data_IF_755006412614
#
_entry.id   IF_755006412614
#
_cell.length_a   1.000
_cell.length_b   1.000
_cell.length_c   1.000
_cell.angle_alpha   90.00
_cell.angle_beta   90.00
_cell.angle_gamma   90.00
#
_symmetry.space_group_name_H-M   'P 1'
#
loop_
_entity.id
_entity.type
_entity.pdbx_description
1 polymer ?
#
# COMPACT_ATOMS: atom_id res chain seq x y z
N UNK A 1 6.08 80.90 -65.79
CA UNK A 1 4.40 79.98 -65.76
C UNK A 1 4.38 78.84 -65.98
N UNK A 2 5.85 78.42 -66.35
CA UNK A 2 6.24 76.61 -66.20
C UNK A 2 6.49 75.87 -64.88
N UNK A 3 7.29 76.68 -63.92
CA UNK A 3 7.17 76.29 -62.07
C UNK A 3 5.53 76.26 -61.49
N UNK A 4 4.94 76.94 -61.30
CA UNK A 4 3.93 76.97 -60.72
C UNK A 4 2.70 75.69 -60.91
N UNK A 5 2.67 75.78 -62.39
CA UNK A 5 1.63 73.79 -62.51
C UNK A 5 2.24 72.85 -62.21
N UNK A 6 3.56 72.25 -61.44
CA UNK A 6 4.36 71.33 -61.01
C UNK A 6 4.51 71.44 -59.79
N UNK A 7 3.95 72.12 -59.07
CA UNK A 7 3.77 72.62 -57.61
C UNK A 7 2.43 72.62 -57.42
N UNK A 8 1.51 72.08 -58.18
CA UNK A 8 -0.45 72.11 -57.94
C UNK A 8 -0.35 70.95 -57.78
N UNK A 9 0.20 69.89 -58.95
CA UNK A 9 -0.35 68.43 -58.92
C UNK A 9 0.79 67.33 -58.25
N UNK A 10 1.96 68.45 -57.41
CA UNK A 10 2.30 67.94 -56.32
C UNK A 10 1.39 67.66 -54.67
N UNK A 11 0.88 68.47 -54.73
CA UNK A 11 -0.15 68.91 -53.65
C UNK A 11 -1.42 68.31 -53.50
N UNK A 12 -1.93 67.48 -55.14
CA UNK A 12 -3.28 66.91 -54.72
C UNK A 12 -3.03 65.49 -54.68
N UNK A 13 -1.75 64.92 -54.86
CA UNK A 13 -1.17 63.57 -54.72
C UNK A 13 -1.16 63.36 -53.38
N UNK A 14 -1.25 64.36 -52.27
CA UNK A 14 -1.43 64.08 -50.45
C UNK A 14 -2.93 64.23 -50.09
N UNK A 15 -3.90 63.84 -50.80
CA UNK A 15 -5.04 64.04 -50.52
C UNK A 15 -6.01 62.79 -50.44
N UNK A 16 -5.14 61.68 -50.58
CA UNK A 16 -5.78 60.36 -50.45
C UNK A 16 -5.66 59.99 -49.09
N UNK A 17 -7.66 59.80 -48.95
CA UNK A 17 -8.13 59.29 -47.82
C UNK A 17 -7.17 58.13 -47.46
N UNK A 18 -6.73 58.70 -45.99
CA UNK A 18 -6.24 57.05 -45.35
C UNK A 18 -7.27 56.09 -45.12
N UNK A 19 -8.09 55.46 -45.38
CA UNK A 19 -8.91 54.65 -46.00
C UNK A 19 -8.79 53.36 -45.36
N UNK A 20 -7.52 53.43 -44.29
CA UNK A 20 -7.16 52.13 -44.25
C UNK A 20 -7.33 52.18 -42.57
N UNK A 21 -8.22 52.81 -41.74
CA UNK A 21 -8.28 53.25 -40.40
C UNK A 21 -9.09 52.29 -39.90
N UNK A 22 -10.00 51.58 -40.71
CA UNK A 22 -11.37 50.93 -40.10
C UNK A 22 -11.36 49.43 -40.21
N UNK A 23 -10.55 48.44 -39.91
CA UNK A 23 -10.53 47.40 -39.93
C UNK A 23 -11.20 46.90 -38.37
N UNK A 24 -12.67 46.67 -38.63
CA UNK A 24 -13.70 46.16 -37.68
C UNK A 24 -12.75 45.53 -36.95
N UNK A 25 -13.24 45.63 -35.44
CA UNK A 25 -12.65 45.16 -34.36
C UNK A 25 -12.66 43.82 -34.49
N UNK A 26 -11.32 43.25 -34.69
CA UNK A 26 -11.75 41.60 -34.40
C UNK A 26 -12.60 41.24 -33.14
N UNK A 27 -13.76 40.51 -33.80
CA UNK A 27 -14.21 39.97 -32.45
C UNK A 27 -13.09 39.12 -31.64
N UNK A 28 -12.61 39.06 -30.47
CA UNK A 28 -12.03 38.34 -29.37
C UNK A 28 -13.17 37.19 -29.26
N UNK A 29 -13.37 36.44 -30.25
CA UNK A 29 -13.39 34.67 -29.68
C UNK A 29 -12.75 34.23 -28.72
N UNK A 30 -12.99 34.31 -27.28
CA UNK A 30 -12.46 33.99 -26.03
C UNK A 30 -12.27 32.85 -26.43
N UNK A 31 -10.62 32.52 -26.14
CA UNK A 31 -10.01 31.41 -26.45
C UNK A 31 -10.95 30.34 -25.70
N UNK A 32 -11.28 29.04 -26.27
CA UNK A 32 -11.78 27.69 -25.48
C UNK A 32 -11.03 27.52 -24.51
N UNK A 33 -12.05 27.81 -23.42
CA UNK A 33 -11.14 27.40 -21.91
C UNK A 33 -10.70 26.13 -21.89
N UNK A 34 -9.26 25.72 -22.00
CA UNK A 34 -8.40 24.79 -22.03
C UNK A 34 -8.88 24.39 -20.67
N UNK A 35 -10.03 23.24 -20.55
CA UNK A 35 -10.21 21.97 -19.47
C UNK A 35 -9.20 20.57 -19.49
N UNK A 36 -8.20 20.77 -18.38
CA UNK A 36 -7.02 20.18 -18.25
C UNK A 36 -8.04 17.93 -18.76
N UNK A 37 -7.02 17.52 -19.00
CA UNK A 37 -7.89 16.30 -19.56
C UNK A 37 -8.07 15.49 -17.68
N UNK A 38 -9.28 14.96 -17.84
CA UNK A 38 -9.39 14.59 -16.19
C UNK A 38 -8.63 13.18 -16.16
N UNK A 39 -7.48 13.14 -15.03
CA UNK A 39 -7.03 12.36 -14.65
C UNK A 39 -7.98 10.73 -14.19
N UNK A 40 -7.86 9.72 -14.97
CA UNK A 40 -9.05 8.69 -14.82
C UNK A 40 -8.29 7.79 -13.72
N UNK A 41 -8.22 7.31 -12.83
CA UNK A 41 -7.32 6.40 -11.94
C UNK A 41 -7.83 5.35 -11.99
N UNK A 42 -7.19 4.49 -12.88
CA UNK A 42 -7.91 2.58 -13.23
C UNK A 42 -6.96 1.61 -12.35
N UNK A 43 -7.64 1.14 -11.05
CA UNK A 43 -6.51 0.17 -10.48
C UNK A 43 -6.84 -1.36 -11.02
N UNK A 44 -7.51 -1.65 -11.95
CA UNK A 44 -7.35 -2.92 -12.51
C UNK A 44 -6.13 -3.22 -13.14
N UNK A 45 -5.28 -4.55 -12.46
CA UNK A 45 -4.57 -4.75 -13.16
C UNK A 45 -3.40 -5.55 -11.99
N UNK A 46 -2.54 -6.32 -12.50
CA UNK A 46 -1.48 -7.07 -11.64
C UNK A 46 -0.73 -5.62 -10.95
N UNK A 47 -0.16 -5.89 -9.69
CA UNK A 47 1.00 -5.17 -9.15
C UNK A 47 2.13 -6.15 -8.36
N UNK A 48 3.44 -5.55 -8.22
CA UNK A 48 4.02 -6.43 -7.65
C UNK A 48 4.99 -5.25 -6.55
N UNK A 49 5.39 -5.48 -5.59
CA UNK A 49 5.94 -4.53 -4.17
C UNK A 49 7.04 -5.09 -3.59
N UNK A 50 7.38 -3.87 -2.77
CA UNK A 50 8.29 -4.16 -1.14
C UNK A 50 7.44 -3.82 -0.12
N UNK A 51 7.50 -3.81 0.76
CA UNK A 51 6.84 -3.69 2.37
C UNK A 51 7.95 -3.62 3.38
N UNK A 52 8.18 -2.83 4.74
CA UNK A 52 8.57 -2.54 5.34
C UNK A 52 7.91 -2.19 6.57
N UNK A 53 7.60 -2.62 8.08
CA UNK A 53 7.14 -2.42 8.66
C UNK A 53 7.70 -2.68 10.22
N UNK A 54 6.58 -3.25 11.09
CA UNK A 54 6.25 -3.88 12.58
C UNK A 54 6.06 -4.19 13.19
N UNK A 55 6.16 -5.45 13.85
CA UNK A 55 5.52 -6.60 14.06
C UNK A 55 5.27 -6.44 15.55
N UNK A 56 4.10 -6.81 16.50
CA UNK A 56 4.01 -6.83 17.81
C UNK A 56 2.94 -7.94 18.04
N UNK A 57 3.60 -8.68 19.21
CA UNK A 57 3.07 -9.97 19.76
C UNK A 57 1.46 -9.16 20.46
N UNK A 58 0.53 -10.20 20.28
CA UNK A 58 -0.35 -9.68 21.32
C UNK A 58 -0.22 -9.98 22.53
N UNK A 59 -1.23 -9.36 23.55
CA UNK A 59 -1.17 -9.49 25.31
C UNK A 59 -1.66 -10.55 25.54
N UNK A 60 -1.38 -12.05 24.87
CA UNK A 60 -1.55 -12.90 25.20
C UNK A 60 -0.37 -14.38 24.95
N UNK A 61 0.67 -13.68 24.53
CA UNK A 61 1.56 -14.21 23.56
C UNK A 61 2.26 -14.69 24.44
N UNK A 62 3.66 -16.05 24.49
CA UNK A 62 4.33 -16.21 24.62
C UNK A 62 5.75 -15.33 24.12
N UNK A 63 5.35 -14.50 23.48
CA UNK A 63 6.42 -13.87 22.40
C UNK A 63 6.36 -12.36 23.40
N UNK A 64 7.75 -11.82 23.58
CA UNK A 64 8.22 -10.66 24.25
C UNK A 64 7.20 -9.57 23.44
N UNK A 65 6.81 -8.43 23.90
CA UNK A 65 5.80 -7.67 23.56
C UNK A 65 6.45 -6.59 22.61
N UNK A 66 7.81 -6.59 22.97
CA UNK A 66 8.59 -5.95 22.03
C UNK A 66 8.48 -5.76 20.33
N UNK A 67 8.63 -4.37 19.77
CA UNK A 67 8.17 -4.32 18.31
C UNK A 67 9.12 -5.00 17.50
N UNK A 68 9.03 -5.76 16.78
CA UNK A 68 10.07 -6.39 16.04
C UNK A 68 10.15 -5.92 14.50
N UNK A 69 11.11 -5.87 13.87
CA UNK A 69 11.22 -4.99 12.29
C UNK A 69 10.70 -6.38 11.30
N UNK A 70 9.66 -5.72 10.54
CA UNK A 70 9.26 -6.53 9.57
C UNK A 70 9.96 -6.32 7.72
N UNK A 71 10.11 -6.72 7.08
CA UNK A 71 10.50 -6.57 5.67
C UNK A 71 9.87 -8.08 4.52
N UNK A 72 9.32 -7.14 3.88
CA UNK A 72 8.82 -8.36 2.36
C UNK A 72 8.37 -7.92 1.37
N UNK A 73 7.72 -8.99 0.68
CA UNK A 73 7.20 -8.34 -0.80
C UNK A 73 5.79 -8.70 -0.88
N UNK A 74 5.22 -8.11 -2.16
CA UNK A 74 3.74 -8.62 -2.47
C UNK A 74 3.46 -8.70 -3.48
N UNK A 75 2.68 -8.81 -3.99
CA UNK A 75 1.59 -9.18 -5.73
C UNK A 75 0.49 -9.42 -5.37
N UNK A 76 -0.06 -9.28 -6.41
CA UNK A 76 -1.61 -9.64 -6.33
C UNK A 76 -2.08 -8.63 -7.77
N UNK A 77 -3.66 -8.83 -7.46
CA UNK A 77 -4.59 -8.61 -8.87
C UNK A 77 -5.72 -7.82 -8.35
N UNK A 78 -5.98 -6.79 -9.01
CA UNK A 78 -6.80 -5.63 -8.70
C UNK A 78 -7.94 -5.31 -9.90
N UNK A 79 -9.44 -5.81 -9.73
CA UNK A 79 -10.71 -5.05 -10.78
C UNK A 79 -11.48 -3.85 -9.90
N UNK A 80 -11.28 -2.89 -10.41
CA UNK A 80 -11.85 -2.21 -10.05
C UNK A 80 -13.63 -2.18 -11.58
N UNK A 81 -14.79 -2.88 -10.58
CA UNK A 81 -16.23 -3.72 -11.12
C UNK A 81 -17.15 -2.35 -11.03
N UNK A 82 -16.57 -1.38 -10.47
CA UNK A 82 -17.40 -0.25 -10.28
C UNK A 82 -16.83 1.06 -10.42
N UNK A 83 -17.12 2.61 -10.91
CA UNK A 83 -16.45 3.61 -10.74
C UNK A 83 -15.53 3.96 -9.52
N UNK A 84 -16.00 3.44 -8.06
CA UNK A 84 -15.65 3.41 -6.95
C UNK A 84 -15.52 2.12 -6.17
N UNK A 85 -15.51 1.18 -6.99
CA UNK A 85 -15.39 0.23 -5.99
C UNK A 85 -14.21 -1.06 -6.86
N UNK A 86 -13.49 -1.57 -5.72
CA UNK A 86 -12.72 -2.46 -6.47
C UNK A 86 -12.46 -3.75 -5.50
N UNK A 87 -12.30 -4.49 -6.15
CA UNK A 87 -11.97 -5.98 -5.70
C UNK A 87 -10.81 -6.83 -5.92
N UNK A 88 -10.00 -7.33 -5.20
CA UNK A 88 -8.72 -7.97 -5.69
C UNK A 88 -8.34 -9.58 -4.65
N UNK A 89 -6.63 -9.74 -5.27
CA UNK A 89 -6.16 -10.49 -4.58
C UNK A 89 -4.55 -10.23 -3.99
N UNK A 90 -4.47 -10.52 -2.93
CA UNK A 90 -3.00 -10.10 -2.47
C UNK A 90 -2.51 -11.28 -1.93
N UNK A 91 -0.89 -11.51 -2.34
CA UNK A 91 -0.02 -12.69 -1.48
C UNK A 91 1.31 -11.64 -0.57
N UNK A 92 1.46 -11.62 0.27
CA UNK A 92 2.41 -11.67 0.87
C UNK A 92 3.47 -12.44 1.52
N UNK A 93 4.40 -11.94 1.56
CA UNK A 93 5.45 -12.65 2.66
C UNK A 93 6.30 -11.81 3.03
N UNK A 94 6.90 -11.78 4.50
CA UNK A 94 7.41 -10.83 5.10
C UNK A 94 8.43 -11.88 6.00
N UNK A 95 9.53 -11.53 5.98
CA UNK A 95 10.51 -12.19 6.88
C UNK A 95 10.80 -11.28 8.03
N UNK A 96 11.03 -11.41 9.21
CA UNK A 96 11.29 -10.82 10.49
C UNK A 96 12.67 -11.54 11.09
N UNK A 97 13.64 -10.61 11.99
CA UNK A 97 14.29 -10.78 12.95
C UNK A 97 14.42 -11.89 13.66
N UNK A 98 15.01 -13.40 13.86
CA UNK A 98 14.80 -13.87 15.46
C UNK A 98 14.82 -13.31 16.46
N UNK A 99 13.86 -13.06 17.31
CA UNK A 99 13.95 -12.44 18.99
C UNK A 99 14.40 -13.56 19.65
N UNK A 100 15.54 -14.10 20.75
CA UNK A 100 15.84 -14.98 21.32
C UNK A 100 14.76 -14.45 23.11
N UNK A 101 14.12 -13.30 22.89
CA UNK A 101 13.71 -13.02 24.06
C UNK A 101 12.02 -13.87 24.77
N UNK A 102 11.69 -14.24 25.59
CA UNK A 102 10.75 -15.28 25.76
C UNK A 102 10.21 -15.03 27.27
N UNK A 103 9.01 -15.20 27.37
CA UNK A 103 8.50 -15.11 29.12
C UNK A 103 9.53 -16.23 30.15
N UNK A 104 9.44 -15.64 31.23
CA UNK A 104 10.20 -16.00 32.11
C UNK A 104 8.73 -17.05 33.56
N UNK A 105 8.78 -17.36 33.59
CA UNK A 105 7.89 -18.63 34.61
C UNK A 105 8.51 -18.07 36.10
N UNK A 106 7.77 -18.47 37.31
CA UNK A 106 8.02 -18.42 38.26
C UNK A 106 9.03 -19.64 38.87
N UNK A 107 9.26 -20.58 38.46
CA UNK A 107 10.51 -21.28 38.61
C UNK A 107 11.80 -21.31 37.60
N UNK A 108 11.86 -20.32 36.93
CA UNK A 108 12.75 -20.09 36.40
C UNK A 108 12.73 -20.38 34.85
N UNK A 109 11.66 -20.98 34.44
CA UNK A 109 11.31 -21.57 33.28
C UNK A 109 11.28 -20.38 32.10
N UNK A 110 11.96 -20.78 30.90
CA UNK A 110 11.97 -19.46 30.23
C UNK A 110 10.97 -20.12 28.56
N UNK A 111 10.25 -20.00 28.02
CA UNK A 111 9.51 -19.89 27.09
C UNK A 111 9.66 -18.80 25.58
N UNK A 112 10.18 -19.47 24.44
CA UNK A 112 10.67 -18.29 23.73
C UNK A 112 9.40 -18.83 22.77
N UNK A 113 9.03 -18.21 21.97
CA UNK A 113 8.31 -18.38 20.60
C UNK A 113 9.19 -17.20 19.34
N UNK A 114 9.31 -17.72 18.71
CA UNK A 114 10.07 -17.01 17.60
C UNK A 114 9.22 -17.05 16.27
N UNK A 115 8.70 -16.08 15.31
CA UNK A 115 7.84 -16.15 14.32
C UNK A 115 9.73 -15.79 13.07
N UNK A 116 9.64 -16.38 12.61
CA UNK A 116 11.04 -15.76 11.22
C UNK A 116 10.09 -15.62 10.28
N UNK A 117 9.08 -15.77 9.64
CA UNK A 117 8.12 -16.08 8.74
C UNK A 117 6.80 -15.81 8.26
N UNK A 118 6.43 -14.33 7.94
CA UNK A 118 4.84 -14.67 7.65
C UNK A 118 4.50 -14.31 6.72
N UNK A 119 3.12 -15.43 6.19
CA UNK A 119 2.79 -15.58 4.95
C UNK A 119 1.47 -15.38 4.29
N UNK A 120 0.52 -14.76 3.68
CA UNK A 120 -0.54 -14.66 3.82
C UNK A 120 -1.33 -14.81 2.14
N UNK A 121 -2.27 -15.45 2.03
CA UNK A 121 -3.08 -14.91 0.80
C UNK A 121 -4.86 -14.27 1.29
N UNK A 122 -4.76 -13.18 0.40
CA UNK A 122 -6.01 -12.40 1.06
C UNK A 122 -6.54 -12.24 -0.09
N UNK A 123 -8.27 -12.13 0.22
CA UNK A 123 -9.13 -10.99 -0.84
C UNK A 123 -9.02 -9.82 -0.40
N UNK A 124 -9.03 -8.66 -1.21
CA UNK A 124 -9.11 -7.14 -0.61
C UNK A 124 -10.77 -6.85 -1.67
N UNK A 125 -11.53 -6.03 -0.70
CA UNK A 125 -12.25 -4.75 -1.55
C UNK A 125 -12.20 -3.77 -0.83
N UNK A 126 -12.08 -2.39 -1.36
CA UNK A 126 -11.87 -1.50 -0.93
C UNK A 126 -13.31 -0.21 -1.91
N UNK A 127 -12.89 0.83 -1.86
CA UNK A 127 -13.25 2.10 -2.55
C UNK A 127 -12.55 3.38 -3.33
N UNK A 128 -12.21 3.78 -4.26
CA UNK A 128 -11.63 4.68 -4.93
C UNK A 128 -12.53 5.95 -4.59
N UNK A 129 -11.40 6.65 -4.01
CA UNK A 129 -11.87 8.16 -4.30
C UNK A 129 -10.24 8.92 -5.31
N UNK A 130 -10.51 8.63 -6.35
CA UNK A 130 -9.24 9.41 -7.45
C UNK A 130 -7.93 8.20 -7.61
N UNK A 131 -7.07 8.98 -6.78
CA UNK A 131 -5.80 8.31 -6.47
C UNK A 131 -5.29 7.41 -5.51
N UNK A 132 -6.38 7.67 -4.96
CA UNK A 132 -7.12 6.63 -3.49
C UNK A 132 -7.77 5.83 -3.55
N UNK A 133 -7.51 4.93 -2.49
CA UNK A 133 -8.04 3.56 -2.06
C UNK A 133 -7.42 3.14 -1.23
N UNK A 134 -8.91 3.09 -0.05
CA UNK A 134 -9.03 2.20 1.01
C UNK A 134 -9.50 0.75 0.92
N UNK A 135 -8.92 0.19 1.91
CA UNK A 135 -9.38 -1.00 1.22
C UNK A 135 -9.35 -2.09 2.78
N UNK A 136 -10.15 -3.19 2.69
CA UNK A 136 -10.24 -4.31 4.10
C UNK A 136 -9.92 -5.35 3.19
N UNK A 137 -9.18 -6.48 4.01
CA UNK A 137 -8.93 -7.56 3.57
C UNK A 137 -8.99 -8.51 4.18
N UNK A 138 -8.61 -9.69 3.73
CA UNK A 138 -8.70 -11.08 4.91
C UNK A 138 -8.74 -12.39 3.92
N UNK A 139 -8.00 -13.00 4.77
CA UNK A 139 -7.66 -15.06 4.29
C UNK A 139 -7.12 -15.77 5.03
N UNK A 140 -6.20 -16.09 4.20
CA UNK A 140 -5.29 -17.33 4.91
C UNK A 140 -4.21 -16.49 5.11
N UNK A 141 -3.72 -17.47 6.05
CA UNK A 141 -2.23 -17.05 6.70
C UNK A 141 -1.41 -18.11 7.41
N UNK A 142 -0.16 -17.90 7.12
CA UNK A 142 0.72 -19.48 7.70
C UNK A 142 2.12 -17.97 8.58
N UNK A 143 2.77 -18.92 9.22
CA UNK A 143 3.94 -18.39 9.86
C UNK A 143 5.02 -19.54 9.72
N UNK A 144 6.53 -19.74 10.02
CA UNK A 144 7.19 -20.20 10.31
C UNK A 144 8.16 -19.97 11.59
N UNK A 145 8.11 -20.99 12.26
CA UNK A 145 9.01 -19.97 13.72
C UNK A 145 8.74 -21.48 14.37
N UNK A 146 9.20 -21.57 15.93
CA UNK A 146 9.88 -22.38 16.53
C UNK A 146 9.14 -22.13 18.26
N UNK A 147 8.86 -23.32 18.99
CA UNK A 147 8.86 -22.76 20.55
C UNK A 147 10.13 -23.61 20.57
N UNK A 148 10.27 -22.74 21.83
CA UNK A 148 11.75 -23.16 22.85
C UNK A 148 11.10 -23.24 24.32
N UNK A 149 12.07 -24.24 24.97
CA UNK A 149 11.67 -23.91 26.41
C UNK A 149 12.99 -24.46 27.45
N UNK A 150 13.75 -23.59 27.69
CA UNK A 150 14.45 -23.71 28.53
C UNK A 150 14.64 -23.23 30.27
N UNK A 151 15.31 -24.09 31.22
CA UNK A 151 15.60 -23.86 32.61
C UNK A 151 16.85 -23.34 32.89
N UNK A 152 16.87 -22.23 33.38
CA UNK A 152 18.66 -22.09 33.83
C UNK A 152 19.35 -22.18 32.03
N UNK A 153 19.06 -21.83 31.25
CA UNK A 153 19.62 -21.52 29.92
C UNK A 153 19.90 -23.41 29.50
N UNK A 154 19.11 -24.20 29.99
CA UNK A 154 19.25 -25.24 29.40
C UNK A 154 18.11 -25.94 28.23
N UNK A 155 18.40 -26.29 27.91
CA UNK A 155 17.21 -26.78 26.26
C UNK A 155 16.12 -27.69 27.02
N UNK A 156 14.92 -27.90 27.38
CA UNK A 156 13.97 -29.07 28.01
C UNK A 156 13.05 -29.36 26.93
N UNK A 157 13.01 -30.71 26.74
CA UNK A 157 11.77 -31.36 26.39
C UNK A 157 10.68 -31.01 27.02
N UNK A 158 9.53 -30.98 25.87
CA UNK A 158 8.08 -30.31 26.21
C UNK A 158 7.12 -31.08 24.92
N UNK A 159 6.03 -31.21 25.36
CA UNK A 159 5.21 -31.33 24.21
C UNK A 159 3.93 -30.52 24.71
N UNK A 160 3.38 -29.75 23.44
CA UNK A 160 2.48 -28.26 23.54
C UNK A 160 1.28 -29.28 22.12
N UNK A 161 0.59 -28.65 22.22
CA UNK A 161 -1.11 -29.15 21.76
C UNK A 161 -1.42 -27.19 21.04
N UNK A 162 -1.55 -27.50 19.78
CA UNK A 162 -2.13 -26.52 19.08
C UNK A 162 -1.35 -25.54 19.03
N UNK A 163 -0.08 -25.28 18.71
CA UNK A 163 1.08 -24.75 17.77
C UNK A 163 0.97 -24.97 16.64
N UNK A 164 0.06 -24.24 16.12
CA UNK A 164 -0.61 -23.83 14.37
C UNK A 164 0.43 -22.88 13.48
N UNK A 165 0.71 -23.86 12.75
CA UNK A 165 1.68 -22.64 11.88
C UNK A 165 0.53 -22.33 11.09
N UNK A 166 -0.66 -22.38 10.67
CA UNK A 166 -1.43 -21.93 9.92
C UNK A 166 -2.89 -21.27 10.65
N UNK A 167 -3.38 -20.31 9.75
CA UNK A 167 -4.53 -19.21 10.73
C UNK A 167 -5.10 -18.05 9.93
N UNK A 168 -5.69 -17.26 10.43
CA UNK A 168 -6.42 -16.32 9.61
C UNK A 168 -5.89 -14.85 9.61
N UNK A 169 -6.19 -14.15 8.91
CA UNK A 169 -6.10 -12.69 9.02
C UNK A 169 -6.70 -11.96 8.59
N UNK A 170 -6.51 -10.93 9.04
CA UNK A 170 -7.78 -9.45 8.80
C UNK A 170 -7.12 -8.08 8.71
N UNK A 171 -7.30 -7.62 8.00
CA UNK A 171 -6.62 -6.23 8.07
C UNK A 171 -7.50 -5.09 7.40
N UNK A 172 -6.71 -3.74 7.22
CA UNK A 172 -7.11 -2.49 6.61
C UNK A 172 -6.06 -2.10 6.03
N UNK A 173 -6.39 -1.05 4.98
CA UNK A 173 -5.21 -0.35 4.41
C UNK A 173 -5.56 1.25 3.30
N UNK A 174 -4.81 2.31 3.35
CA UNK A 174 -5.04 3.00 2.31
C UNK A 174 -3.88 2.76 1.15
N UNK A 175 -3.87 3.37 0.23
CA UNK A 175 -2.68 2.86 -0.90
C UNK A 175 -3.24 4.00 -1.56
N UNK A 176 -1.96 4.99 -2.14
CA UNK A 176 -2.13 6.12 -3.07
C UNK A 176 -1.02 6.01 -4.20
N UNK A 177 -1.53 6.09 -5.17
CA UNK A 177 -1.10 6.27 -6.80
C UNK A 177 -0.44 7.33 -7.05
N UNK A 178 0.95 7.87 -6.86
CA UNK A 178 1.56 9.11 -6.81
C UNK A 178 2.04 9.09 -8.20
N UNK A 179 2.67 8.21 -9.32
CA UNK A 179 1.93 8.22 -9.91
C UNK A 179 1.88 7.21 -11.15
N UNK A 180 2.04 7.40 -12.31
CA UNK A 180 0.94 6.12 -13.48
C UNK A 180 0.45 5.01 -13.24
N UNK A 181 2.33 4.51 -12.75
CA UNK A 181 2.49 3.12 -12.37
C UNK A 181 2.70 2.49 -10.81
N UNK A 182 2.80 3.59 -10.13
CA UNK A 182 3.70 3.64 -8.96
C UNK A 182 2.63 3.97 -7.98
N UNK A 183 2.01 3.18 -6.77
CA UNK A 183 1.34 3.32 -5.93
C UNK A 183 2.37 2.99 -4.57
N UNK A 184 1.82 4.06 -3.20
CA UNK A 184 2.27 3.71 -1.95
C UNK A 184 1.32 3.34 -0.82
N UNK A 185 1.28 2.63 0.13
CA UNK A 185 0.37 1.70 1.20
C UNK A 185 0.93 1.78 2.65
N UNK A 186 0.07 2.27 3.13
CA UNK A 186 -0.01 1.70 4.16
C UNK A 186 -1.03 1.06 4.90
N UNK A 187 -0.83 -0.08 6.24
CA UNK A 187 -1.55 -0.77 6.41
C UNK A 187 -1.52 -1.70 7.36
N UNK A 188 -2.22 -2.12 8.18
CA UNK A 188 -2.79 -2.40 9.18
C UNK A 188 -3.54 -3.99 9.28
N UNK A 189 -2.07 -5.12 9.96
CA UNK A 189 -3.02 -6.41 9.89
C UNK A 189 -3.08 -7.12 10.96
N UNK A 190 -4.43 -7.82 11.32
CA UNK A 190 -3.81 -8.96 12.24
C UNK A 190 -3.88 -10.08 11.98
N UNK A 191 -3.28 -11.12 12.61
CA UNK A 191 -3.01 -12.58 12.20
C UNK A 191 -3.22 -13.54 13.97
N UNK A 192 -4.08 -14.24 13.32
CA UNK A 192 -4.17 -15.02 14.20
C UNK A 192 -3.67 -17.11 14.28
N UNK A 193 -3.38 -17.49 14.37
CA UNK A 193 -2.61 -18.83 14.44
C UNK A 193 -3.61 -19.48 15.74
N UNK A 194 -4.45 -18.92 16.51
CA UNK A 194 -4.88 -19.88 17.68
C UNK A 194 -4.32 -19.74 19.15
N UNK A 195 -4.28 -21.08 19.74
CA UNK A 195 -3.52 -20.79 21.09
C UNK A 195 -2.83 -22.17 21.31
N UNK A 196 -1.65 -22.01 21.64
CA UNK A 196 -0.60 -23.49 22.24
C UNK A 196 -0.87 -23.76 23.58
N UNK A 197 -0.82 -24.36 24.17
CA UNK A 197 -1.16 -25.45 25.23
C UNK A 197 -0.08 -26.21 25.73
N UNK A 198 0.63 -26.52 27.02
CA UNK A 198 1.65 -27.28 27.09
C UNK A 198 1.22 -28.36 27.91
N UNK A 199 1.13 -29.40 27.60
CA UNK A 199 0.67 -30.75 27.63
C UNK A 199 1.93 -31.56 28.35
N UNK A 200 3.31 -31.42 28.48
CA UNK A 200 3.90 -32.22 29.14
C UNK A 200 5.44 -31.13 29.08
N UNK A 201 6.50 -30.95 30.27
CA UNK A 201 7.63 -30.53 30.65
C UNK A 201 7.63 -29.74 32.10
N UNK A 202 8.68 -28.81 32.14
CA UNK A 202 8.95 -28.28 33.40
C UNK A 202 7.40 -27.88 34.17
N UNK A 203 7.25 -28.11 35.55
CA UNK A 203 6.30 -28.26 35.86
C UNK A 203 5.28 -26.83 36.04
N UNK A 204 6.10 -25.72 35.59
CA UNK A 204 5.60 -24.29 35.79
C UNK A 204 4.95 -24.54 34.71
N UNK A 205 4.88 -24.86 34.06
CA UNK A 205 4.32 -24.24 31.95
C UNK A 205 3.10 -25.29 32.22
N UNK A 206 3.11 -26.27 32.68
CA UNK A 206 2.08 -27.72 32.39
C UNK A 206 0.41 -26.96 32.41
N UNK A 207 -0.22 -27.03 31.33
CA UNK A 207 -1.37 -26.88 31.50
C UNK A 207 -1.73 -24.77 30.91
N UNK A 208 -0.45 -24.15 30.86
CA UNK A 208 -0.48 -22.79 30.55
C UNK A 208 -0.81 -22.82 29.02
N UNK A 209 -1.87 -22.02 29.00
CA UNK A 209 -1.92 -22.04 27.24
C UNK A 209 -1.77 -20.11 27.02
N UNK A 210 -1.02 -20.11 25.70
CA UNK A 210 -1.15 -18.77 24.95
C UNK A 210 -1.33 -18.42 23.93
N UNK A 211 -1.80 -17.74 23.68
CA UNK A 211 -2.54 -16.89 22.31
C UNK A 211 -1.18 -16.69 21.33
N UNK A 212 -1.80 -17.22 19.81
CA UNK A 212 -0.44 -17.05 19.19
C UNK A 212 -1.25 -15.94 17.99
N UNK A 213 -1.13 -14.69 18.23
CA UNK A 213 -1.37 -13.43 17.66
C UNK A 213 -0.77 -12.67 17.27
N UNK A 214 -0.81 -12.20 15.87
CA UNK A 214 0.27 -11.07 16.12
C UNK A 214 -0.03 -9.83 15.12
N UNK A 215 0.34 -8.40 15.52
CA UNK A 215 -0.33 -6.96 14.80
C UNK A 215 0.97 -6.39 13.89
N UNK A 216 0.44 -6.17 12.83
CA UNK A 216 1.85 -5.55 11.66
C UNK A 216 1.07 -4.08 11.77
N UNK A 217 2.45 -3.34 11.42
CA UNK A 217 1.94 -2.27 11.17
C UNK A 217 2.86 -1.70 9.91
N UNK A 218 2.50 -1.65 8.31
CA UNK A 218 3.54 -2.14 7.32
C UNK A 218 3.21 -1.18 6.20
N UNK A 219 4.22 -0.40 5.65
CA UNK A 219 4.27 0.75 4.57
C UNK A 219 5.07 0.05 3.17
N UNK A 220 4.31 0.20 2.26
CA UNK A 220 5.00 -0.48 1.11
C UNK A 220 4.98 0.75 -0.36
N UNK A 221 5.61 0.02 -1.48
CA UNK A 221 5.39 0.70 -2.43
C UNK A 221 4.86 -0.63 -3.48
N UNK A 222 4.23 -0.40 -4.41
CA UNK A 222 4.03 -1.17 -5.41
C UNK A 222 4.05 -0.54 -6.88
N UNK A 223 4.34 -1.69 -7.76
CA UNK A 223 4.65 -1.11 -9.04
C UNK A 223 3.38 -2.12 -10.05
N UNK A 224 2.56 -1.19 -10.45
CA UNK A 224 1.24 -2.01 -11.24
C UNK A 224 1.32 -1.96 -12.46
N UNK A 225 1.34 -3.24 -13.08
CA UNK A 225 1.55 -3.50 -14.43
C UNK A 225 0.11 -3.02 -14.69
N UNK A 226 -0.12 -1.62 -15.60
CA UNK A 226 -1.75 -1.38 -16.18
C UNK A 226 -1.88 -2.16 -17.73
N UNK A 227 -2.87 -2.30 -17.11
CA UNK A 227 -4.06 -2.65 -18.17
C UNK A 227 -4.57 -1.27 -18.49
N UNK A 228 -4.53 -0.32 -17.77
CA UNK A 228 -5.30 1.08 -18.08
C UNK A 228 -4.34 1.75 -17.63
N UNK A 229 -3.62 2.35 -17.56
CA UNK A 229 -2.56 3.74 -17.45
C UNK A 229 -3.71 4.73 -17.60
N UNK A 230 -3.41 5.97 -16.71
CA UNK A 230 -4.25 7.52 -17.88
C UNK A 230 -4.37 6.89 -18.74
N UNK A 231 -5.60 7.05 -19.49
CA UNK A 231 -6.04 7.08 -20.81
C UNK A 231 -5.09 8.33 -21.85
N UNK A 232 -3.93 8.88 -21.47
CA UNK A 232 -3.21 9.74 -21.90
C UNK A 232 -3.78 9.64 -23.83
N UNK A 233 -4.40 10.53 -24.24
CA UNK A 233 -4.72 10.30 -25.97
C UNK A 233 -3.50 10.11 -26.29
N UNK A 234 -3.58 9.39 -26.98
CA UNK A 234 -2.36 9.12 -28.11
C UNK A 234 -2.94 9.75 -29.32
N UNK A 235 -2.40 10.79 -29.36
CA UNK A 235 -2.69 11.67 -30.74
C UNK A 235 -1.09 11.82 -31.47
#
# INVERSE_FOLDING_TARGET
MKAILLGAVALLALAAPAAAADMQPRTYTKAPVYTPPQVIYNWTGFYIGGHVGGAFAGDSSFQSSDARFLGGVQGGFDYQFAPNWVVGVEAQYSWLPTNNNGVTFPLGTQVTSNTDQLGSVTGRIGYTWGPTLLYAKGGYAWRNGGLGVNVAGVPQTFTATGNNKDGYTVGAGLEYMFAPNWSAKAEYQYYNFGSTTFTSGPADIVGVRGREDEHTVKVGVNYRFGWGGPAGSRY
#
